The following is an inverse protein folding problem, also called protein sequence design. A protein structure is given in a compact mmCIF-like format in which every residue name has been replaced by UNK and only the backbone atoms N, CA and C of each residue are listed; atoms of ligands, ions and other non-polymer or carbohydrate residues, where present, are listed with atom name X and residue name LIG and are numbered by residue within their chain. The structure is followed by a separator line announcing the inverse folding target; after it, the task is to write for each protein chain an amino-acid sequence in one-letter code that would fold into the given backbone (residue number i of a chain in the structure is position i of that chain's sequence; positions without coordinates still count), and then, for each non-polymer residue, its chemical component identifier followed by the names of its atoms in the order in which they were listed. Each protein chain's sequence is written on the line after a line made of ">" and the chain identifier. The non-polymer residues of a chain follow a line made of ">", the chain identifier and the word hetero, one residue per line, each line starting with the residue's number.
data_IF_802043882236
#
_entry.id   IF_802043882236
#
_cell.length_a   1.000
_cell.length_b   1.000
_cell.length_c   1.000
_cell.angle_alpha   90.00
_cell.angle_beta   90.00
_cell.angle_gamma   90.00
#
_symmetry.space_group_name_H-M   'P 1'
#
loop_
_entity.id
_entity.type
_entity.pdbx_description
1 polymer ?
#
# COMPACT_ATOMS: atom_id res chain seq x y z
N UNK A 1 -9.75 -4.39 6.88
CA UNK A 1 -8.58 -5.23 7.53
C UNK A 1 -9.07 -5.71 8.82
N UNK A 2 -10.04 -5.82 9.67
CA UNK A 2 -10.40 -6.38 10.70
C UNK A 2 -10.89 -7.83 10.57
N UNK A 3 -11.52 -8.23 9.27
CA UNK A 3 -11.53 -9.42 9.53
C UNK A 3 -10.97 -10.00 8.56
N UNK A 4 -9.72 -9.17 7.90
CA UNK A 4 -8.53 -10.55 7.45
C UNK A 4 -7.60 -10.82 8.23
N UNK A 5 -7.58 -9.97 9.39
CA UNK A 5 -6.47 -9.92 10.31
C UNK A 5 -7.50 -10.62 11.56
N UNK A 6 -8.61 -10.86 11.76
CA UNK A 6 -9.23 -11.07 12.79
C UNK A 6 -8.81 -10.71 14.21
N UNK A 7 -8.69 -9.39 14.20
CA UNK A 7 -8.11 -8.49 15.24
C UNK A 7 -9.22 -7.29 14.99
N UNK A 8 -9.16 -6.65 16.47
CA UNK A 8 -9.48 -4.88 16.52
C UNK A 8 -8.16 -4.85 15.97
N UNK A 9 -8.52 -3.92 14.71
CA UNK A 9 -7.53 -2.87 14.14
C UNK A 9 -7.76 -1.12 14.76
N UNK A 10 -6.65 -0.37 14.83
CA UNK A 10 -6.35 0.96 15.04
C UNK A 10 -5.98 1.09 13.76
N UNK A 11 -6.76 1.97 13.04
CA UNK A 11 -6.26 2.31 11.97
C UNK A 11 -5.18 4.09 12.68
N UNK A 12 -3.93 4.54 12.31
CA UNK A 12 -3.23 5.22 12.03
C UNK A 12 -2.99 5.97 11.03
N UNK A 13 -3.14 7.17 10.32
CA UNK A 13 -3.64 7.52 9.20
C UNK A 13 -2.87 8.64 8.92
N UNK A 14 -1.49 8.89 7.62
CA UNK A 14 -0.71 9.94 7.65
C UNK A 14 -0.87 10.11 6.24
N UNK A 15 -1.35 11.54 5.81
CA UNK A 15 -1.26 11.72 4.69
C UNK A 15 0.56 11.58 3.96
N UNK A 16 0.61 10.97 2.75
CA UNK A 16 2.11 11.29 2.31
C UNK A 16 1.63 11.59 1.11
N UNK A 17 2.67 12.74 0.61
CA UNK A 17 2.35 13.42 -0.61
C UNK A 17 3.34 12.79 -1.34
N UNK A 18 4.16 11.96 -1.31
CA UNK A 18 4.89 11.56 -2.10
C UNK A 18 3.85 10.21 -3.00
N UNK A 19 3.02 9.89 -2.51
CA UNK A 19 1.85 9.17 -2.98
C UNK A 19 0.61 9.84 -3.63
N UNK A 20 0.98 9.91 -5.40
CA UNK A 20 0.34 11.11 -5.81
C UNK A 20 -1.03 10.56 -5.86
N UNK A 21 -1.49 9.40 -5.63
CA UNK A 21 -2.91 8.44 -5.74
C UNK A 21 -2.70 7.34 -5.23
N UNK A 22 -3.91 6.64 -4.34
CA UNK A 22 -3.78 5.75 -4.52
C UNK A 22 -3.99 5.49 -2.43
N UNK A 23 -3.46 3.90 -1.89
CA UNK A 23 -2.91 4.23 -0.25
C UNK A 23 -2.08 2.74 -0.10
N UNK A 24 -1.40 3.19 0.99
CA UNK A 24 -0.42 2.19 0.76
C UNK A 24 -0.82 1.76 2.78
N UNK A 25 -1.22 0.48 2.94
CA UNK A 25 -1.34 0.11 4.46
C UNK A 25 -0.70 -0.80 4.61
N UNK A 26 0.27 -0.44 5.89
CA UNK A 26 1.27 -1.05 6.78
C UNK A 26 0.36 -1.83 7.67
N UNK A 27 0.47 -3.20 8.47
CA UNK A 27 0.40 -3.91 9.62
C UNK A 27 0.87 -5.13 9.60
N UNK A 28 1.95 -4.45 10.93
CA UNK A 28 3.30 -5.35 11.08
C UNK A 28 4.22 -5.04 9.78
N UNK A 29 4.36 -6.49 9.80
CA UNK A 29 5.65 -7.11 8.72
C UNK A 29 4.71 -7.25 7.07
N UNK A 30 3.34 -7.04 7.24
CA UNK A 30 2.61 -6.93 5.65
C UNK A 30 2.56 -5.81 5.38
N UNK A 31 3.20 -5.45 4.17
CA UNK A 31 2.43 -4.22 3.27
C UNK A 31 1.94 -4.65 2.30
N UNK A 32 0.63 -3.93 1.76
CA UNK A 32 -0.58 -3.74 1.04
C UNK A 32 -0.25 -2.27 0.18
N UNK A 33 0.30 -2.55 -1.13
CA UNK A 33 0.50 -1.43 -1.88
C UNK A 33 -0.42 -1.48 -2.49
N UNK A 34 -1.48 -0.35 -2.70
CA UNK A 34 -2.11 -0.02 -3.56
C UNK A 34 -2.39 1.24 -3.84
N UNK A 35 -0.54 2.05 -3.93
CA UNK A 35 -0.56 3.27 -4.47
C UNK A 35 -0.40 2.95 -6.30
N UNK A 36 -0.74 4.47 -7.14
CA UNK A 36 -0.12 4.55 -8.20
C UNK A 36 1.11 4.47 -8.27
N UNK A 37 1.86 4.67 -7.61
CA UNK A 37 3.59 4.88 -7.61
C UNK A 37 3.98 3.67 -7.54
N UNK A 38 3.75 2.43 -7.07
CA UNK A 38 3.84 1.43 -7.32
C UNK A 38 3.49 0.56 -8.35
N UNK A 39 1.93 0.87 -8.34
CA UNK A 39 1.90 -0.20 -9.95
C UNK A 39 2.61 0.25 -11.38
N UNK A 40 3.06 2.14 -11.24
CA UNK A 40 3.71 2.47 -12.49
C UNK A 40 5.22 1.61 -12.85
N UNK A 41 5.99 1.48 -10.86
CA UNK A 41 7.06 1.06 -10.74
C UNK A 41 7.01 -0.37 -11.49
N UNK A 42 6.25 -1.07 -10.66
CA UNK A 42 5.72 -2.64 -11.55
C UNK A 42 5.70 -2.85 -12.78
N UNK A 43 5.14 -1.80 -13.19
CA UNK A 43 4.37 -1.82 -15.25
C UNK A 43 6.30 -1.44 -15.11
N UNK A 44 6.97 -0.41 -15.11
CA UNK A 44 8.28 -0.11 -15.57
C UNK A 44 9.06 -1.30 -15.25
N UNK A 45 9.21 -2.19 -14.62
CA UNK A 45 9.52 -3.64 -13.82
C UNK A 45 9.75 -4.56 -15.15
N UNK A 46 8.28 -4.64 -15.27
CA UNK A 46 7.57 -5.37 -16.30
C UNK A 46 8.39 -5.36 -17.39
N UNK A 47 8.71 -3.94 -18.80
CA UNK A 47 8.91 -3.54 -19.81
C UNK A 47 10.62 -3.69 -19.55
N UNK A 48 11.47 -3.79 -18.44
CA UNK A 48 12.80 -3.52 -18.63
C UNK A 48 13.13 -5.07 -18.71
N UNK A 49 11.98 -6.33 -18.57
CA UNK A 49 12.64 -7.51 -18.74
C UNK A 49 12.03 -7.79 -20.23
#
# INVERSE_FOLDING_TARGET
>A
MEKRLSRKVKLNCKIDKSVMAGIIIRAGDMVIDGSVRGRLERLADVLQS
#
